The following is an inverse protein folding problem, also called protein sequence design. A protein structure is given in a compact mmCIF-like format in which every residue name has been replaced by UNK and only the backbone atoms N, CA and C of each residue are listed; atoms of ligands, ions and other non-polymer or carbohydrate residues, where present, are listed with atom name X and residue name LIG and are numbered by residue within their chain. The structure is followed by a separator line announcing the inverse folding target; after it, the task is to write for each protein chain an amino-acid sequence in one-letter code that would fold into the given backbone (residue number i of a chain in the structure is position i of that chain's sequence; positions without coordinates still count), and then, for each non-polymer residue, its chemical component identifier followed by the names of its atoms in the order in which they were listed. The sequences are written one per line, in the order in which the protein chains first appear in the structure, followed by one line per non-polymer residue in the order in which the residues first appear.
data_IF_192821490630
#
_entry.id   IF_192821490630
#
_cell.length_a   1.000
_cell.length_b   1.000
_cell.length_c   1.000
_cell.angle_alpha   90.00
_cell.angle_beta   90.00
_cell.angle_gamma   90.00
#
_symmetry.space_group_name_H-M   'P 1'
#
loop_
_entity.id
_entity.type
_entity.pdbx_description
1 polymer ?
#
# COMPACT_ATOMS: atom_id res chain seq x y z
N UNK A 1 6.88 -8.41 0.59
CA UNK A 1 6.98 -6.89 0.30
C UNK A 1 8.11 -6.28 0.55
N UNK A 2 9.53 -6.35 -0.03
CA UNK A 2 10.73 -5.57 0.44
C UNK A 2 10.69 -4.10 -0.29
N UNK A 3 11.03 -3.11 0.81
CA UNK A 3 11.29 -1.86 0.10
C UNK A 3 12.89 -1.28 -0.40
N UNK A 4 12.78 -1.16 -1.65
CA UNK A 4 13.92 -0.44 -1.87
C UNK A 4 14.74 0.34 -1.44
N UNK A 5 14.24 1.57 -0.93
CA UNK A 5 14.59 2.81 -0.60
C UNK A 5 14.22 2.72 1.58
N UNK A 6 14.85 2.56 2.16
CA UNK A 6 14.03 3.10 3.36
C UNK A 6 13.51 4.74 4.12
N UNK A 7 13.81 5.67 3.13
CA UNK A 7 12.90 7.18 3.40
C UNK A 7 11.86 6.92 3.47
N UNK A 8 11.19 5.65 2.26
CA UNK A 8 9.78 5.49 2.34
C UNK A 8 9.06 4.43 2.73
N UNK A 9 10.18 4.42 4.15
CA UNK A 9 9.01 3.07 5.05
C UNK A 9 7.78 3.34 5.83
N UNK A 10 7.89 4.40 6.19
CA UNK A 10 6.79 5.28 6.67
C UNK A 10 5.65 5.16 5.79
N UNK A 11 5.99 5.65 4.50
CA UNK A 11 4.82 6.16 3.82
C UNK A 11 3.58 5.24 3.04
N UNK A 12 5.30 3.82 2.98
CA UNK A 12 4.52 2.95 2.55
C UNK A 12 3.51 1.98 3.49
N UNK A 13 4.34 2.07 4.79
CA UNK A 13 3.75 1.81 5.86
C UNK A 13 2.37 1.84 6.31
N UNK A 14 2.04 2.86 6.36
CA UNK A 14 1.12 4.32 6.50
C UNK A 14 -0.25 3.90 5.22
N UNK A 15 0.52 3.97 3.82
CA UNK A 15 -0.36 3.71 2.65
C UNK A 15 -0.86 2.31 3.21
N UNK A 16 -0.09 1.10 3.33
CA UNK A 16 -0.39 0.31 3.17
C UNK A 16 -0.72 -1.17 4.44
N UNK A 17 -0.82 -0.34 5.40
CA UNK A 17 -0.97 -0.70 7.00
C UNK A 17 -2.21 -1.58 7.17
N UNK A 18 -3.22 -1.56 6.30
CA UNK A 18 -4.42 -2.41 6.90
C UNK A 18 -4.32 -3.92 6.21
N UNK A 19 -3.29 -3.58 5.17
CA UNK A 19 -3.26 -4.92 4.19
C UNK A 19 -1.94 -5.99 4.53
N UNK A 20 -0.89 -4.86 4.98
CA UNK A 20 0.81 -5.50 6.18
C UNK A 20 0.26 -6.70 7.22
N UNK A 21 -1.36 -6.37 7.93
CA UNK A 21 -1.57 -7.24 8.58
C UNK A 21 -3.61 -8.24 8.51
N UNK A 22 -3.21 -8.11 6.96
CA UNK A 22 -4.38 -9.00 6.22
C UNK A 22 -3.48 -10.53 5.89
N UNK A 23 -4.67 -11.42 5.76
CA UNK A 23 -4.70 -12.38 5.54
C UNK A 23 -5.34 -12.80 4.25
N UNK A 24 -4.71 -13.40 3.31
CA UNK A 24 -5.11 -13.78 1.91
C UNK A 24 -5.95 -15.15 1.89
N UNK A 25 -7.11 -15.55 1.25
CA UNK A 25 -7.89 -16.73 0.99
C UNK A 25 -7.54 -17.00 -0.12
N UNK A 26 -8.02 -18.49 -0.24
CA UNK A 26 -8.52 -18.72 -2.08
C UNK A 26 -9.84 -18.76 -1.75
N UNK A 27 -10.45 -19.18 -1.00
CA UNK A 27 -11.62 -20.01 -0.59
C UNK A 27 -12.21 -19.52 0.85
N UNK A 28 -13.73 -19.52 0.69
CA UNK A 28 -14.43 -19.26 2.16
C UNK A 28 -14.18 -20.62 2.72
N UNK A 29 -14.33 -22.02 2.15
CA UNK A 29 -13.21 -22.84 3.23
C UNK A 29 -12.14 -23.00 3.73
N UNK A 30 -11.43 -22.35 3.05
CA UNK A 30 -9.80 -22.21 3.39
C UNK A 30 -9.73 -20.95 4.81
N UNK A 31 -10.53 -19.61 4.87
CA UNK A 31 -10.84 -19.14 5.98
C UNK A 31 -11.43 -19.97 7.02
N UNK A 32 -12.34 -20.07 6.75
CA UNK A 32 -13.62 -21.19 7.99
C UNK A 32 -12.61 -21.98 8.81
N UNK A 33 -11.52 -23.01 7.93
CA UNK A 33 -10.57 -23.51 8.83
C UNK A 33 -9.77 -22.47 9.31
N UNK A 34 -9.37 -21.51 8.59
CA UNK A 34 -8.05 -20.61 9.42
C UNK A 34 -8.78 -20.37 10.88
N UNK A 35 -9.74 -19.74 10.53
CA UNK A 35 -10.99 -19.63 12.32
C UNK A 35 -10.75 -20.22 12.62
N UNK A 36 -11.23 -21.74 12.48
CA UNK A 36 -11.33 -23.06 13.49
C UNK A 36 -9.72 -23.13 14.30
N UNK A 37 -9.01 -23.39 13.20
CA UNK A 37 -7.59 -23.15 13.97
C UNK A 37 -7.35 -21.98 14.64
N UNK A 38 -7.58 -20.85 14.67
CA UNK A 38 -7.43 -19.87 15.78
C UNK A 38 -8.07 -19.67 17.05
N UNK A 39 -9.27 -20.31 17.16
CA UNK A 39 -10.29 -20.89 17.93
C UNK A 39 -9.74 -22.08 18.91
N UNK A 40 -8.80 -23.07 18.02
CA UNK A 40 -8.46 -24.30 18.70
C UNK A 40 -7.55 -23.64 19.71
N UNK A 41 -6.78 -22.90 18.79
CA UNK A 41 -4.95 -22.41 19.68
C UNK A 41 -5.52 -21.37 20.82
N UNK A 42 -6.78 -21.01 21.07
CA UNK A 42 -6.94 -20.26 21.98
C UNK A 42 -6.93 -18.42 22.00
N UNK A 43 -6.46 -18.61 19.98
CA UNK A 43 -6.63 -16.79 19.98
C UNK A 43 -8.14 -16.40 19.55
N UNK A 44 -8.36 -16.20 20.98
CA UNK A 44 -9.50 -15.50 21.50
C UNK A 44 -9.69 -13.73 20.94
N UNK A 45 -10.51 -13.76 19.96
CA UNK A 45 -11.01 -11.88 19.76
C UNK A 45 -11.12 -11.33 18.26
N UNK A 46 -10.63 -10.57 18.03
CA UNK A 46 -11.11 -10.04 16.74
C UNK A 46 -9.92 -11.10 15.65
N UNK A 47 -10.67 -11.27 14.62
CA UNK A 47 -9.71 -11.71 13.77
C UNK A 47 -9.13 -10.99 12.76
N UNK A 48 -8.19 -11.07 12.18
CA UNK A 48 -7.29 -10.28 11.13
C UNK A 48 -8.06 -10.46 9.86
N UNK A 49 -7.79 -9.39 9.27
CA UNK A 49 -8.53 -8.85 8.34
C UNK A 49 -8.29 -10.18 7.00
N UNK A 50 -9.68 -10.75 6.18
CA UNK A 50 -9.24 -11.33 5.37
C UNK A 50 -9.49 -10.76 3.52
N UNK A 51 -9.01 -11.09 2.95
CA UNK A 51 -8.65 -10.79 1.72
C UNK A 51 -9.03 -12.07 0.87
N UNK A 52 -10.29 -12.10 -0.02
CA UNK A 52 -10.02 -13.56 -0.71
C UNK A 52 -9.82 -13.10 -2.59
N UNK A 53 -9.11 -13.61 -2.68
CA UNK A 53 -8.50 -13.63 -4.28
C UNK A 53 -8.05 -15.15 -4.66
N UNK A 54 -8.11 -15.63 -6.01
CA UNK A 54 -7.96 -16.91 -6.49
C UNK A 54 -6.38 -16.60 -6.96
N UNK A 55 -5.38 -17.43 -6.09
CA UNK A 55 -4.23 -17.75 -5.95
C UNK A 55 -3.75 -17.96 -7.55
N UNK A 56 -4.40 -18.88 -8.69
CA UNK A 56 -3.66 -18.66 -9.98
C UNK A 56 -4.43 -17.30 -10.30
N UNK A 57 -4.13 -16.58 -10.24
CA UNK A 57 -4.67 -15.09 -11.28
C UNK A 57 -3.10 -14.75 -11.33
N UNK A 58 -3.02 -14.42 -12.84
CA UNK A 58 -1.69 -14.22 -13.22
C UNK A 58 -1.37 -12.21 -12.54
N UNK A 59 -0.15 -11.71 -12.74
CA UNK A 59 0.00 -10.47 -12.69
C UNK A 59 -1.00 -9.70 -13.40
N UNK A 60 -1.38 -8.29 -12.55
CA UNK A 60 -2.03 -7.50 -13.32
C UNK A 60 -1.29 -6.94 -14.10
N UNK A 61 -1.62 -6.48 -15.36
CA UNK A 61 -1.00 -5.35 -15.95
C UNK A 61 -1.58 -4.27 -15.84
N UNK A 62 -0.76 -3.16 -15.45
CA UNK A 62 -1.20 -1.85 -14.43
C UNK A 62 -0.78 -0.49 -15.66
N UNK A 63 0.38 -1.46 -16.67
CA UNK A 63 0.93 -0.26 -17.59
C UNK A 63 -0.11 1.50 -17.88
N UNK A 64 -1.45 0.88 -18.51
CA UNK A 64 -2.62 2.51 -17.99
C UNK A 64 -3.16 2.98 -17.11
N UNK A 65 -2.55 2.53 -15.82
CA UNK A 65 -3.13 2.94 -15.07
C UNK A 65 -2.06 3.78 -14.27
N UNK A 66 -0.67 3.43 -14.48
CA UNK A 66 0.42 3.68 -13.74
C UNK A 66 0.70 5.72 -14.48
N UNK A 67 1.03 6.57 -13.47
CA UNK A 67 1.84 7.88 -14.28
C UNK A 67 3.21 8.04 -14.40
N UNK A 68 3.64 8.74 -15.60
CA UNK A 68 4.91 8.98 -15.76
C UNK A 68 5.69 8.42 -14.93
N UNK A 69 6.66 7.95 -15.78
CA UNK A 69 8.23 7.43 -15.23
C UNK A 69 8.82 8.26 -14.08
N UNK A 70 8.58 9.78 -14.44
CA UNK A 70 9.30 10.60 -13.39
C UNK A 70 8.66 10.71 -11.94
N UNK A 71 7.48 10.32 -11.59
CA UNK A 71 6.52 10.00 -10.71
C UNK A 71 7.16 8.42 -9.78
N UNK A 72 7.76 8.30 -8.50
CA UNK A 72 7.76 7.13 -7.71
C UNK A 72 6.72 7.25 -7.47
N UNK A 73 6.01 5.59 -7.31
CA UNK A 73 4.70 5.12 -7.08
C UNK A 73 5.20 4.00 -5.69
N UNK A 74 4.52 3.65 -4.93
CA UNK A 74 4.15 2.57 -4.37
C UNK A 74 5.01 1.43 -4.72
N UNK A 75 4.27 0.72 -6.11
CA UNK A 75 4.70 -0.54 -6.72
C UNK A 75 5.75 -0.28 -7.31
N UNK A 76 6.53 0.82 -7.55
CA UNK A 76 8.01 1.24 -7.78
C UNK A 76 9.41 0.75 -7.02
N UNK A 77 8.77 1.47 -5.90
CA UNK A 77 9.83 1.55 -4.46
C UNK A 77 9.94 0.52 -3.67
N UNK A 78 8.48 -0.88 -4.06
CA UNK A 78 8.80 -2.31 -3.89
C UNK A 78 9.25 -2.77 -4.61
N UNK A 79 9.46 -4.05 -3.44
CA UNK A 79 9.87 -6.21 -4.64
C UNK A 79 8.52 -6.27 -4.15
N UNK A 80 7.91 -7.18 -4.58
CA UNK A 80 7.16 -7.82 -4.26
C UNK A 80 7.70 -9.19 -5.17
N UNK A 81 7.64 -10.22 -4.79
CA UNK A 81 7.73 -12.02 -5.07
C UNK A 81 6.40 -12.37 -5.42
N UNK A 82 5.70 -12.29 -4.59
CA UNK A 82 4.46 -13.28 -4.85
C UNK A 82 3.54 -12.28 -5.58
N UNK A 83 3.03 -12.83 -7.14
CA UNK A 83 2.15 -12.43 -7.50
C UNK A 83 0.71 -12.24 -6.67
N UNK A 84 -0.10 -12.81 -5.93
CA UNK A 84 -1.37 -12.83 -5.25
C UNK A 84 -1.15 -11.44 -4.50
N UNK A 85 0.36 -11.56 -3.54
CA UNK A 85 0.39 -10.40 -2.73
C UNK A 85 0.44 -9.06 -3.74
N UNK A 86 1.25 -8.93 -4.73
CA UNK A 86 1.17 -7.65 -5.92
C UNK A 86 -0.03 -7.55 -6.03
N UNK A 87 -1.03 -8.38 -6.52
CA UNK A 87 -2.55 -8.09 -6.86
C UNK A 87 -3.19 -7.48 -5.69
N UNK A 88 -3.59 -8.23 -4.68
CA UNK A 88 -4.00 -7.90 -3.76
C UNK A 88 -3.75 -5.99 -3.13
N UNK A 89 -2.30 -5.59 -3.30
CA UNK A 89 -2.00 -4.15 -2.96
C UNK A 89 -2.45 -3.30 -4.28
N UNK A 90 -2.45 -3.96 -5.10
CA UNK A 90 -3.30 -2.96 -6.44
C UNK A 90 -4.97 -2.85 -6.49
N UNK A 91 -5.21 -4.30 -6.32
CA UNK A 91 -6.78 -3.95 -5.76
C UNK A 91 -7.64 -3.37 -4.63
N UNK A 92 -6.77 -3.43 -3.90
CA UNK A 92 -6.81 -2.57 -2.70
C UNK A 92 -6.46 -1.60 -1.77
N UNK A 93 -5.34 -1.03 -2.79
CA UNK A 93 -4.52 -0.04 -2.16
C UNK A 93 -4.17 0.82 -3.78
N UNK A 94 -4.67 0.61 -4.74
CA UNK A 94 -4.42 1.15 -5.69
C UNK A 94 -2.71 1.90 -5.66
N UNK A 95 -1.41 0.58 -5.66
CA UNK A 95 -0.31 1.19 -5.05
C UNK A 95 0.72 1.43 -6.39
N UNK A 96 0.15 1.21 -7.96
CA UNK A 96 0.88 1.63 -9.01
C UNK A 96 0.03 2.81 -9.19
N UNK A 97 -0.99 3.30 -8.96
CA UNK A 97 -1.35 4.92 -9.41
C UNK A 97 -1.14 5.83 -7.38
N UNK A 98 -0.64 4.83 -6.51
CA UNK A 98 -0.27 5.92 -5.30
C UNK A 98 1.27 6.35 -5.27
N UNK A 99 1.15 7.70 -5.86
CA UNK A 99 2.60 8.71 -6.02
C UNK A 99 3.57 8.90 -4.66
N UNK A 100 4.84 9.07 -4.26
CA UNK A 100 5.42 9.38 -3.21
C UNK A 100 5.94 10.46 -3.88
N UNK A 101 5.98 11.55 -2.60
CA UNK A 101 6.14 12.83 -3.03
C UNK A 101 7.03 13.32 -1.42
N UNK A 102 8.24 13.77 -1.78
CA UNK A 102 9.62 14.05 -0.98
C UNK A 102 9.03 15.03 0.90
N UNK A 103 8.14 15.91 0.50
CA UNK A 103 7.48 16.65 1.50
C UNK A 103 6.10 16.65 1.74
N UNK A 104 5.58 17.33 2.95
CA UNK A 104 4.41 17.70 2.46
C UNK A 104 4.23 18.92 1.80
N UNK A 105 5.36 19.43 1.71
CA UNK A 105 5.39 21.15 1.18
C UNK A 105 4.90 20.74 -0.64
N UNK A 106 5.72 19.98 -1.01
CA UNK A 106 5.76 19.28 -1.93
C UNK A 106 4.29 18.73 -2.62
N UNK A 107 3.90 17.94 -1.60
CA UNK A 107 2.16 17.62 -1.38
C UNK A 107 1.75 18.57 -1.92
N UNK A 108 1.20 19.49 -1.19
CA UNK A 108 0.26 20.49 -1.32
C UNK A 108 0.17 21.13 -2.73
N UNK A 109 1.80 20.80 -2.90
CA UNK A 109 2.22 22.03 -3.79
C UNK A 109 1.42 21.47 -5.38
N UNK A 110 2.30 20.56 -5.51
CA UNK A 110 1.71 19.18 -6.66
C UNK A 110 0.74 18.95 -6.77
N UNK A 111 -0.17 18.33 -5.67
CA UNK A 111 -1.45 17.64 -5.72
C UNK A 111 -2.33 18.48 -5.79
N UNK A 112 -2.20 20.06 -5.67
CA UNK A 112 -3.18 21.11 -5.67
C UNK A 112 -2.95 21.72 -7.58
N UNK A 113 -3.78 21.13 -8.44
CA UNK A 113 -3.80 21.59 -9.58
C UNK A 113 -2.43 21.22 -11.09
N UNK A 114 -1.66 20.50 -10.07
CA UNK A 114 -0.59 19.47 -10.88
C UNK A 114 -0.85 17.89 -10.88
N UNK A 115 -1.48 17.71 -10.40
CA UNK A 115 -1.42 16.23 -9.90
C UNK A 115 -0.96 15.27 -11.29
N UNK A 116 -0.48 14.47 -10.91
CA UNK A 116 0.22 13.26 -12.02
C UNK A 116 -1.19 12.90 -12.76
N UNK A 117 -0.91 12.53 -14.19
CA UNK A 117 -2.07 11.55 -14.65
C UNK A 117 -2.10 10.52 -14.42
N UNK A 118 -3.03 9.27 -13.98
CA UNK A 118 -3.51 8.23 -13.39
C UNK A 118 -3.13 8.35 -11.70
N UNK A 119 -2.48 9.62 -11.02
CA UNK A 119 -2.40 9.63 -9.82
C UNK A 119 -4.27 9.41 -9.39
N UNK A 120 -3.59 8.77 -8.30
CA UNK A 120 -4.90 8.37 -7.15
C UNK A 120 -4.64 9.27 -5.82
N UNK A 121 -3.73 9.11 -5.46
CA UNK A 121 -3.56 9.79 -4.16
C UNK A 121 -1.71 9.92 -3.76
N UNK A 122 -1.46 10.95 -3.21
CA UNK A 122 0.21 10.90 -2.91
C UNK A 122 0.37 10.14 -1.20
N UNK A 123 1.33 9.92 -0.94
CA UNK A 123 2.06 10.12 0.24
C UNK A 123 3.46 10.53 0.66
N UNK A 124 3.43 10.96 1.55
CA UNK A 124 5.23 11.65 2.32
C UNK A 124 5.56 11.06 3.40
N UNK A 125 7.02 10.83 3.16
CA UNK A 125 7.87 10.47 4.56
C UNK A 125 6.88 10.57 5.99
N UNK A 126 6.80 11.57 5.83
CA UNK A 126 5.97 12.14 7.04
C UNK A 126 4.66 11.57 7.66
N UNK A 127 4.40 10.82 6.49
CA UNK A 127 2.69 10.06 6.31
C UNK A 127 1.73 10.90 5.93
N UNK A 128 2.05 12.03 5.98
CA UNK A 128 1.17 13.26 4.98
C UNK A 128 0.35 12.66 4.13
N UNK A 129 -0.79 12.64 3.64
CA UNK A 129 -2.12 12.19 2.71
C UNK A 129 -2.33 13.49 1.69
N UNK A 130 -2.33 12.99 0.62
CA UNK A 130 -3.00 13.95 -0.46
C UNK A 130 -3.91 13.43 -1.23
N UNK A 131 -5.06 13.74 -1.44
CA UNK A 131 -6.07 14.00 -2.64
C UNK A 131 -5.79 15.07 -3.82
N UNK A 132 -5.29 14.95 -4.95
CA UNK A 132 -4.90 15.82 -5.81
C UNK A 132 -6.22 16.25 -6.94
N UNK A 133 -6.06 17.31 -7.50
CA UNK A 133 -6.98 17.26 -8.48
C UNK A 133 -5.74 18.33 -9.68
N UNK A 134 -6.21 17.58 -10.99
CA UNK A 134 -5.29 18.13 -11.77
C UNK A 134 -5.55 19.66 -12.81
N UNK A 135 -4.60 19.98 -13.78
CA UNK A 135 -5.16 21.39 -14.74
C UNK A 135 -6.25 21.50 -15.01
N UNK A 136 -7.05 20.74 -15.41
CA UNK A 136 -8.20 20.79 -16.06
C UNK A 136 -9.22 21.09 -15.06
N UNK A 137 -8.99 20.73 -13.67
CA UNK A 137 -9.69 20.99 -12.44
C UNK A 137 -10.73 19.53 -12.19
N UNK A 138 -10.37 18.63 -12.84
CA UNK A 138 -10.77 17.43 -12.69
C UNK A 138 -10.61 16.87 -11.33
N UNK A 139 -11.07 16.14 -10.66
CA UNK A 139 -10.66 15.62 -8.58
C UNK A 139 -10.78 16.47 -7.92
N UNK A 140 -10.54 16.14 -6.78
CA UNK A 140 -10.56 17.47 -5.69
C UNK A 140 -9.62 17.70 -4.60
N UNK A 141 -8.56 18.46 -4.54
CA UNK A 141 -7.57 18.87 -3.71
C UNK A 141 -7.86 18.57 -2.41
N UNK A 142 -7.27 17.69 -1.36
CA UNK A 142 -7.33 17.45 -0.39
C UNK A 142 -6.04 17.07 0.61
N UNK A 143 -5.46 17.38 1.43
CA UNK A 143 -3.82 16.99 2.12
C UNK A 143 -4.78 16.91 3.97
N UNK A 144 -3.96 15.77 4.21
CA UNK A 144 -4.32 15.04 5.36
C UNK A 144 -2.94 14.85 6.28
N UNK A 145 -2.27 15.49 7.16
CA UNK A 145 -1.29 15.86 7.89
C UNK A 145 -1.36 14.72 9.04
N UNK A 146 -0.60 13.59 8.57
CA UNK A 146 -0.40 12.75 9.86
C UNK A 146 -0.33 13.63 11.24
N UNK A 147 -0.43 13.26 12.44
CA UNK A 147 -1.05 14.29 13.33
C UNK A 147 0.29 13.08 14.54
N UNK A 148 0.47 11.80 13.85
CA UNK A 148 1.96 10.90 15.14
C UNK A 148 2.86 11.30 14.52
N UNK A 149 3.75 11.11 15.17
CA UNK A 149 5.47 10.84 14.96
C UNK A 149 5.43 9.77 13.88
N UNK A 150 6.11 9.98 12.70
CA UNK A 150 6.89 9.06 11.75
C UNK A 150 7.29 8.11 12.26
N UNK A 151 6.86 6.71 12.58
CA UNK A 151 7.84 5.66 13.14
C UNK A 151 7.07 4.52 12.61
N UNK A 152 7.61 4.00 11.78
CA UNK A 152 7.48 2.80 10.98
C UNK A 152 7.54 1.67 12.43
N UNK A 153 6.86 0.43 11.88
CA UNK A 153 6.76 -0.38 12.61
C UNK A 153 6.64 -1.92 12.72
N UNK A 154 6.43 -2.06 11.02
CA UNK A 154 6.08 -3.46 10.40
C UNK A 154 7.18 -3.90 9.29
N UNK A 155 7.23 -2.69 8.51
CA UNK A 155 8.53 -2.69 7.00
C UNK A 155 9.85 -2.24 7.87
N UNK A 156 10.12 -2.45 9.28
CA UNK A 156 11.38 -2.01 9.92
C UNK A 156 12.74 -3.53 9.76
N UNK A 157 12.01 -4.34 9.73
CA UNK A 157 12.65 -5.51 10.09
C UNK A 157 13.01 -6.78 9.27
N UNK A 158 12.90 -6.15 7.93
CA UNK A 158 13.24 -7.56 7.02
C UNK A 158 14.68 -8.23 6.35
N UNK A 159 15.65 -7.88 7.38
CA UNK A 159 17.19 -8.48 7.64
C UNK A 159 16.97 -9.30 8.32
N UNK A 160 16.24 -9.62 8.65
CA UNK A 160 16.22 -11.51 9.47
C UNK A 160 16.34 -12.57 8.49
N UNK A 161 17.52 -12.63 8.31
CA UNK A 161 17.34 -14.24 7.79
C UNK A 161 16.99 -15.32 8.14
N UNK A 162 15.94 -16.05 7.50
CA UNK A 162 15.84 -17.19 8.62
C UNK A 162 17.29 -18.11 8.27
N UNK A 163 17.48 -18.11 9.10
CA UNK A 163 18.35 -19.75 9.27
C UNK A 163 17.55 -20.81 9.63
N UNK A 164 17.29 -21.69 8.36
CA UNK A 164 16.63 -22.81 8.45
C UNK A 164 18.02 -24.32 8.52
#
# INVERSE_FOLDING_TARGET
MKLRDRKWTFAVEEATRRLLTSFVFHSKRDHQMFERLMRANGLRGALPNAIFTKFTTPPHDVRANEPSSEWDTILRVVDITDNVVRNVLIDMASVEGTVLLNSDQDARRIMDGLCPDKCVRAYTPTGGMAMGRNRRGEGFYRFYACRIQPRPTILLGQDAEVDI
#
